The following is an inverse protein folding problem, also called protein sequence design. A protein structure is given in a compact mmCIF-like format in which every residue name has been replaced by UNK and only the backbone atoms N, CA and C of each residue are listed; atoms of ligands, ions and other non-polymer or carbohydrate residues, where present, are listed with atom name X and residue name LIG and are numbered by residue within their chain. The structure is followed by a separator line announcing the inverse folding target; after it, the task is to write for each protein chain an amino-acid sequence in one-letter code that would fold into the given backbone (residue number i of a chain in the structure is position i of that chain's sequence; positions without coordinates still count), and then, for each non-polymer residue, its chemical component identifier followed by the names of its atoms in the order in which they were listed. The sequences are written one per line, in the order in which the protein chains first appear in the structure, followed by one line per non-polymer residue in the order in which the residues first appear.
data_IF_439662183050
#
_entry.id   IF_439662183050
#
_cell.length_a   1.000
_cell.length_b   1.000
_cell.length_c   1.000
_cell.angle_alpha   90.00
_cell.angle_beta   90.00
_cell.angle_gamma   90.00
#
_symmetry.space_group_name_H-M   'P 1'
#
loop_
_entity.id
_entity.type
_entity.pdbx_description
1 polymer ?
#
# COMPACT_ATOMS: atom_id res chain seq x y z
N UNK A 1 -24.40 12.33 -77.05
CA UNK A 1 -25.03 13.70 -76.66
C UNK A 1 -24.61 13.94 -75.25
N UNK A 2 -23.86 15.00 -74.75
CA UNK A 2 -23.77 15.72 -73.64
C UNK A 2 -23.41 14.46 -72.21
N UNK A 3 -22.75 15.02 -71.43
CA UNK A 3 -21.97 15.51 -70.77
C UNK A 3 -21.45 15.10 -69.23
N UNK A 4 -20.34 15.50 -68.89
CA UNK A 4 -19.51 16.03 -68.32
C UNK A 4 -19.61 16.83 -67.37
N UNK A 5 -18.70 16.44 -65.98
CA UNK A 5 -18.10 17.47 -65.27
C UNK A 5 -17.06 16.73 -64.43
N UNK A 6 -15.78 17.13 -64.79
CA UNK A 6 -14.68 16.96 -64.02
C UNK A 6 -14.29 17.51 -62.25
N UNK A 7 -13.90 16.97 -61.29
CA UNK A 7 -13.32 17.10 -60.21
C UNK A 7 -12.14 18.19 -61.12
N UNK A 8 -11.98 19.18 -60.00
CA UNK A 8 -10.49 19.98 -60.11
C UNK A 8 -9.76 20.09 -58.79
N UNK A 9 -8.86 20.29 -58.71
CA UNK A 9 -7.99 20.18 -57.35
C UNK A 9 -7.02 21.47 -57.95
N UNK A 10 -6.74 22.21 -57.09
CA UNK A 10 -6.04 23.13 -56.70
C UNK A 10 -5.91 24.84 -57.67
N UNK A 11 -5.83 25.79 -56.55
CA UNK A 11 -5.79 27.17 -57.37
C UNK A 11 -4.97 27.70 -55.78
N UNK A 12 -4.21 28.51 -55.45
CA UNK A 12 -3.48 29.51 -55.30
C UNK A 12 -4.03 30.84 -55.29
N UNK A 13 -3.58 32.04 -53.55
CA UNK A 13 -3.35 33.21 -53.56
C UNK A 13 -5.15 33.89 -53.12
N UNK A 14 -5.03 34.80 -52.84
CA UNK A 14 -4.75 35.69 -52.44
C UNK A 14 -4.42 36.56 -50.66
N UNK A 15 -3.17 37.18 -50.76
CA UNK A 15 -3.27 37.87 -49.02
C UNK A 15 -4.38 38.87 -49.01
N UNK A 16 -4.83 39.72 -48.01
CA UNK A 16 -5.64 41.14 -48.01
C UNK A 16 -5.24 41.15 -46.47
N UNK A 17 -4.71 42.09 -46.55
CA UNK A 17 -3.88 42.98 -45.88
C UNK A 17 -4.93 43.29 -43.87
N UNK A 18 -3.75 43.08 -43.07
CA UNK A 18 -4.02 43.68 -41.63
C UNK A 18 -4.26 45.17 -41.98
N UNK A 19 -5.39 45.31 -41.42
CA UNK A 19 -5.91 46.40 -40.86
C UNK A 19 -7.05 46.66 -39.47
N UNK A 20 -6.71 45.91 -38.11
CA UNK A 20 -7.68 46.78 -37.37
C UNK A 20 -7.02 45.96 -35.55
N UNK A 21 -5.76 46.39 -35.49
CA UNK A 21 -4.98 46.24 -34.14
C UNK A 21 -4.13 47.30 -33.70
N UNK A 22 -4.63 48.82 -33.63
CA UNK A 22 -4.77 50.35 -33.26
C UNK A 22 -5.05 50.66 -31.86
N UNK A 23 -5.67 49.62 -30.85
CA UNK A 23 -5.56 49.77 -29.33
C UNK A 23 -5.55 49.04 -28.49
N UNK A 24 -4.67 48.08 -28.31
CA UNK A 24 -4.95 47.21 -27.34
C UNK A 24 -3.15 46.26 -27.17
N UNK A 25 -2.11 47.02 -26.07
CA UNK A 25 -0.86 47.00 -25.59
C UNK A 25 -0.76 45.45 -25.97
N UNK A 26 -0.27 45.04 -27.56
CA UNK A 26 -0.48 43.64 -27.56
C UNK A 26 0.57 42.71 -26.41
N UNK A 27 -0.50 42.00 -26.30
CA UNK A 27 -0.17 40.66 -25.07
C UNK A 27 0.44 39.74 -25.76
N UNK A 28 1.66 39.68 -25.69
CA UNK A 28 2.45 38.29 -26.18
C UNK A 28 1.74 37.35 -26.45
N UNK A 29 2.46 36.34 -27.57
CA UNK A 29 1.51 35.14 -28.14
C UNK A 29 1.14 33.72 -26.91
N UNK A 30 2.06 34.26 -25.92
CA UNK A 30 1.67 33.33 -24.43
C UNK A 30 0.90 33.67 -24.09
N UNK A 31 0.91 35.32 -23.50
CA UNK A 31 -0.03 35.76 -23.15
C UNK A 31 -1.79 36.12 -23.30
N UNK A 32 -1.70 35.08 -24.83
CA UNK A 32 -2.79 35.61 -25.46
C UNK A 32 -3.51 33.81 -25.42
N UNK A 33 -2.66 33.13 -25.40
CA UNK A 33 -2.86 31.28 -24.87
C UNK A 33 -3.59 31.64 -23.94
N UNK A 34 -2.73 32.29 -22.71
CA UNK A 34 -3.12 31.76 -21.32
C UNK A 34 -3.86 32.89 -20.89
N UNK A 35 -4.80 33.67 -22.11
CA UNK A 35 -6.13 34.98 -21.81
C UNK A 35 -7.33 33.74 -21.42
N UNK A 36 -7.94 32.97 -22.31
CA UNK A 36 -8.66 32.20 -22.76
C UNK A 36 -8.82 30.79 -21.84
N UNK A 37 -7.31 30.48 -20.78
CA UNK A 37 -7.07 29.40 -20.08
C UNK A 37 -6.96 29.98 -18.91
N UNK A 38 -7.18 30.87 -18.35
CA UNK A 38 -7.02 31.08 -17.02
C UNK A 38 -7.75 30.42 -15.54
N UNK A 39 -6.78 29.17 -15.44
CA UNK A 39 -7.33 28.81 -14.34
C UNK A 39 -7.11 29.39 -13.17
N UNK A 40 -6.87 29.78 -13.06
CA UNK A 40 -7.11 31.08 -11.55
C UNK A 40 -8.55 31.48 -11.54
N UNK A 41 -9.17 31.85 -12.17
CA UNK A 41 -10.50 32.72 -12.34
C UNK A 41 -11.54 31.46 -12.08
N UNK A 42 -11.28 29.84 -12.13
CA UNK A 42 -11.98 29.37 -11.55
C UNK A 42 -11.74 29.20 -9.89
N UNK A 43 -11.29 29.89 -9.87
CA UNK A 43 -10.78 29.74 -8.29
C UNK A 43 -11.91 30.29 -7.31
N UNK A 44 -13.08 29.85 -6.38
CA UNK A 44 -14.20 30.52 -5.89
C UNK A 44 -13.40 31.16 -4.49
N UNK A 45 -13.78 32.45 -3.96
CA UNK A 45 -13.44 32.81 -3.12
C UNK A 45 -14.77 33.22 -2.08
N UNK A 46 -14.42 32.42 -0.69
CA UNK A 46 -15.21 32.80 0.32
C UNK A 46 -15.90 34.03 0.70
N UNK A 47 -16.65 34.42 1.80
CA UNK A 47 -17.07 35.76 1.80
C UNK A 47 -16.39 36.50 2.95
N UNK A 48 -15.05 36.41 3.20
CA UNK A 48 -14.09 36.55 3.96
C UNK A 48 -12.99 37.01 2.96
N UNK A 49 -12.64 36.86 1.35
CA UNK A 49 -12.14 37.46 0.41
C UNK A 49 -10.83 35.83 0.29
N UNK A 50 -10.93 34.53 1.00
CA UNK A 50 -9.99 33.74 1.24
C UNK A 50 -10.31 32.94 0.02
N UNK A 51 -9.29 31.92 -0.52
CA UNK A 51 -9.80 30.68 -1.69
C UNK A 51 -10.52 29.70 -1.10
N UNK A 52 -11.92 29.42 -1.39
CA UNK A 52 -12.50 28.30 -1.19
C UNK A 52 -11.85 26.89 -0.86
N UNK A 53 -11.79 26.58 -0.16
CA UNK A 53 -10.91 24.88 -0.20
C UNK A 53 -11.69 23.87 -0.64
N UNK A 54 -11.34 23.50 -2.18
CA UNK A 54 -12.29 22.41 -2.53
C UNK A 54 -12.00 21.49 -1.38
N UNK A 55 -13.61 20.73 -1.41
CA UNK A 55 -14.25 20.00 -0.17
C UNK A 55 -13.47 18.51 -0.69
N UNK A 56 -11.87 18.07 -0.65
CA UNK A 56 -11.35 16.97 -0.27
C UNK A 56 -11.50 15.83 0.23
N UNK A 57 -12.71 16.28 1.45
CA UNK A 57 -13.19 15.17 2.45
C UNK A 57 -13.80 13.99 1.43
N UNK A 58 -14.77 14.72 0.95
CA UNK A 58 -16.04 13.80 0.02
C UNK A 58 -15.36 13.36 -0.94
N UNK A 59 -14.27 13.61 -1.35
CA UNK A 59 -13.81 13.22 -2.56
C UNK A 59 -12.63 11.56 -2.00
N UNK A 60 -12.22 11.74 -1.12
CA UNK A 60 -10.74 11.19 -0.70
C UNK A 60 -11.87 10.03 0.50
N UNK A 61 -13.21 10.49 0.35
CA UNK A 61 -13.92 9.28 1.12
C UNK A 61 -14.58 8.45 0.28
N UNK A 62 -15.00 9.02 -1.04
CA UNK A 62 -15.80 8.49 -2.15
C UNK A 62 -14.20 7.45 -2.99
N UNK A 63 -13.44 7.79 -2.97
CA UNK A 63 -12.31 7.16 -3.57
C UNK A 63 -11.55 5.78 -2.30
N UNK A 64 -11.91 6.09 -0.84
CA UNK A 64 -11.47 5.15 0.10
C UNK A 64 -12.45 3.70 -0.25
N UNK A 65 -13.76 4.34 -0.37
CA UNK A 65 -15.15 3.44 -0.51
C UNK A 65 -15.21 2.21 -1.88
N UNK A 66 -14.39 3.48 -2.77
CA UNK A 66 -14.06 2.38 -4.41
C UNK A 66 -12.74 1.66 -3.57
N UNK A 67 -11.89 1.29 -2.74
CA UNK A 67 -10.97 0.34 -2.80
C UNK A 67 -11.46 -0.20 -1.44
N UNK A 68 -12.32 -0.34 -0.64
CA UNK A 68 -12.93 -0.84 0.31
C UNK A 68 -13.65 -1.96 -0.04
N UNK A 69 -14.85 -1.64 -1.32
CA UNK A 69 -15.46 -2.11 -2.16
C UNK A 69 -14.87 -3.45 -3.18
N UNK A 70 -13.72 -2.79 -3.55
CA UNK A 70 -13.13 -3.95 -4.06
C UNK A 70 -12.34 -4.82 -3.93
N UNK A 71 -11.82 -4.41 -2.14
CA UNK A 71 -11.01 -5.28 -1.58
C UNK A 71 -12.17 -6.24 -1.07
N UNK A 72 -13.57 -6.36 -0.90
CA UNK A 72 -14.72 -6.60 -0.14
C UNK A 72 -15.04 -7.82 -1.30
N UNK A 73 -14.58 -7.95 -1.93
CA UNK A 73 -15.68 -8.72 -3.20
C UNK A 73 -15.66 -10.60 -3.12
N UNK A 74 -14.20 -11.16 -2.45
CA UNK A 74 -14.73 -12.46 -2.43
C UNK A 74 -14.00 -12.77 -1.15
N UNK A 75 -14.56 -14.23 -1.05
CA UNK A 75 -13.97 -14.90 0.06
C UNK A 75 -12.89 -16.06 -0.69
N UNK A 76 -11.50 -15.03 -0.65
CA UNK A 76 -10.91 -15.59 -1.16
C UNK A 76 -9.64 -16.01 -0.37
N UNK A 77 -8.95 -17.28 -0.94
CA UNK A 77 -7.59 -18.01 -0.02
C UNK A 77 -6.60 -16.66 0.02
N UNK A 78 -5.90 -15.74 1.34
CA UNK A 78 -4.91 -15.40 1.53
C UNK A 78 -3.66 -16.15 1.99
N UNK A 79 -2.15 -15.40 1.53
CA UNK A 79 -0.91 -15.41 1.63
C UNK A 79 -1.15 -15.17 2.82
N UNK A 80 -1.06 -15.73 4.24
CA UNK A 80 -0.34 -15.12 5.41
C UNK A 80 1.04 -14.96 5.68
N UNK A 81 1.51 -16.17 5.14
CA UNK A 81 2.80 -16.42 5.35
C UNK A 81 3.76 -15.97 4.34
N UNK A 82 3.90 -14.36 3.85
CA UNK A 82 4.92 -13.54 3.19
C UNK A 82 6.40 -13.89 3.21
N UNK A 83 7.07 -13.95 2.14
CA UNK A 83 8.83 -13.67 2.17
C UNK A 83 8.87 -12.32 1.26
N UNK A 84 9.10 -11.05 1.26
CA UNK A 84 9.00 -9.80 0.75
C UNK A 84 10.36 -10.21 0.52
N UNK A 85 11.20 -9.35 -0.44
CA UNK A 85 12.07 -8.79 -0.47
C UNK A 85 11.54 -7.04 -1.45
N UNK A 86 12.24 -5.90 -0.96
CA UNK A 86 11.81 -5.02 -0.80
C UNK A 86 13.80 -4.76 -1.74
N UNK A 87 13.11 -4.52 -3.03
CA UNK A 87 14.24 -3.83 -3.81
C UNK A 87 14.37 -2.12 -4.24
N UNK A 88 15.34 -1.14 -3.49
CA UNK A 88 15.80 -0.53 -3.54
C UNK A 88 16.81 0.11 -4.71
N UNK A 89 16.18 1.11 -5.54
CA UNK A 89 17.30 1.76 -6.86
C UNK A 89 18.29 2.94 -5.78
N UNK A 90 19.42 2.60 -5.38
CA UNK A 90 20.30 3.85 -4.92
C UNK A 90 20.97 4.40 -6.02
N UNK A 91 20.49 4.52 -7.76
CA UNK A 91 21.23 4.55 -9.12
C UNK A 91 21.16 6.29 -8.79
N UNK A 92 21.94 6.58 -9.93
CA UNK A 92 21.70 8.49 -9.40
C UNK A 92 20.71 9.20 -10.13
N UNK A 93 19.80 8.40 -10.59
CA UNK A 93 18.61 8.72 -10.30
C UNK A 93 17.67 9.02 -9.13
N UNK A 94 18.11 8.66 -8.35
CA UNK A 94 17.48 8.36 -7.04
C UNK A 94 18.02 9.57 -6.23
N UNK A 95 18.88 10.23 -6.36
CA UNK A 95 19.89 11.24 -6.13
C UNK A 95 18.37 12.74 -6.10
N UNK A 96 17.94 12.27 -7.53
CA UNK A 96 17.04 13.75 -8.14
C UNK A 96 16.65 14.35 -6.99
N UNK A 97 16.03 15.18 -6.96
CA UNK A 97 15.18 16.30 -6.11
C UNK A 97 14.16 17.01 -6.37
N UNK A 98 13.03 16.15 -7.46
CA UNK A 98 11.56 16.15 -7.81
C UNK A 98 11.29 15.97 -6.35
N UNK A 99 11.15 14.62 -5.48
CA UNK A 99 10.61 15.04 -4.43
C UNK A 99 11.70 15.57 -3.10
N UNK A 100 11.23 16.33 -2.17
CA UNK A 100 12.26 17.18 -1.16
C UNK A 100 12.26 15.99 0.48
N UNK A 101 13.45 16.02 0.72
CA UNK A 101 15.19 16.31 0.25
C UNK A 101 15.67 15.77 -1.30
N UNK A 102 15.52 14.49 -1.33
CA UNK A 102 16.05 13.80 -2.73
C UNK A 102 14.76 12.77 -2.58
N UNK A 103 14.27 12.57 -4.18
CA UNK A 103 13.71 10.51 -4.23
C UNK A 103 14.21 9.92 -3.02
N UNK A 104 15.49 9.52 -2.98
CA UNK A 104 15.90 8.55 -2.15
C UNK A 104 15.50 8.95 -0.66
N UNK A 105 15.50 10.13 0.20
CA UNK A 105 15.48 10.54 1.18
C UNK A 105 13.68 10.19 1.56
N UNK A 106 13.06 10.31 0.55
CA UNK A 106 11.43 10.21 0.88
C UNK A 106 11.26 8.78 0.48
N UNK A 107 11.69 7.98 -0.22
CA UNK A 107 11.67 6.73 -0.65
C UNK A 107 11.99 5.69 0.70
N UNK A 108 13.07 5.89 1.35
CA UNK A 108 13.66 5.61 2.64
C UNK A 108 12.55 6.02 3.89
N UNK A 109 12.27 6.87 3.96
CA UNK A 109 10.89 7.73 4.87
C UNK A 109 9.66 6.65 4.67
N UNK A 110 9.47 6.19 3.50
CA UNK A 110 8.13 5.83 3.51
C UNK A 110 8.38 4.31 3.67
N UNK A 111 9.62 3.92 2.62
CA UNK A 111 10.13 2.17 3.35
C UNK A 111 9.99 2.01 4.88
N UNK A 112 10.53 2.90 5.79
CA UNK A 112 10.56 2.53 7.00
C UNK A 112 9.06 2.54 7.90
N UNK A 113 7.98 3.67 7.00
CA UNK A 113 6.79 3.63 7.47
C UNK A 113 6.19 2.17 7.14
N UNK A 114 6.58 1.94 6.06
CA UNK A 114 5.81 1.02 5.29
C UNK A 114 6.51 -0.77 6.14
N UNK A 115 8.18 -0.89 6.73
CA UNK A 115 8.27 -2.13 7.39
C UNK A 115 7.62 -2.26 8.48
N UNK A 116 7.10 -1.17 9.09
CA UNK A 116 7.00 -0.83 10.86
C UNK A 116 5.35 -1.45 10.48
N UNK A 117 4.12 -0.86 9.31
CA UNK A 117 3.26 -1.27 8.88
C UNK A 117 2.79 -2.71 8.53
N UNK A 118 3.79 -3.26 7.59
CA UNK A 118 3.82 -4.81 7.08
C UNK A 118 4.19 -5.62 8.38
N UNK A 119 5.03 -5.54 9.40
CA UNK A 119 4.91 -6.24 10.63
C UNK A 119 4.32 -6.24 11.02
N UNK A 120 3.51 -4.86 11.43
CA UNK A 120 2.23 -4.81 12.41
C UNK A 120 1.18 -5.49 11.91
N UNK A 121 0.89 -5.79 10.67
CA UNK A 121 -0.65 -6.28 9.81
C UNK A 121 0.04 -7.82 9.14
N UNK A 122 1.34 -7.78 9.47
CA UNK A 122 1.21 -9.33 8.83
C UNK A 122 2.91 -9.75 10.27
N UNK A 123 2.85 -9.87 11.05
CA UNK A 123 3.59 -10.98 11.62
C UNK A 123 4.23 -12.09 11.67
N UNK A 124 3.28 -12.46 10.90
CA UNK A 124 4.01 -14.06 10.24
C UNK A 124 5.00 -13.87 8.73
N UNK A 125 5.27 -12.69 8.53
CA UNK A 125 5.87 -12.40 7.11
C UNK A 125 7.36 -11.88 7.65
N UNK A 126 8.01 -12.80 6.99
CA UNK A 126 9.15 -11.89 6.88
C UNK A 126 9.99 -11.26 5.15
N UNK A 127 11.06 -9.85 6.17
CA UNK A 127 11.44 -8.86 5.12
C UNK A 127 12.75 -9.01 4.57
N UNK A 128 13.07 -9.18 3.92
CA UNK A 128 14.92 -8.81 3.22
C UNK A 128 14.91 -7.37 2.28
N UNK A 129 16.17 -6.78 3.02
CA UNK A 129 16.11 -5.60 1.66
C UNK A 129 16.97 -6.20 0.57
N UNK A 130 17.33 -5.24 -0.42
CA UNK A 130 18.22 -5.32 -1.71
C UNK A 130 18.51 -3.86 -2.10
N UNK A 131 19.36 -3.68 -2.14
CA UNK A 131 19.72 -2.41 -3.23
C UNK A 131 20.65 -2.62 -4.41
N UNK A 132 20.27 -1.78 -5.21
CA UNK A 132 20.75 -1.33 -6.62
C UNK A 132 22.07 0.12 -6.51
N UNK A 133 22.73 -0.85 -6.96
CA UNK A 133 24.08 0.83 -7.06
C UNK A 133 25.27 0.14 -7.76
N UNK A 134 25.53 0.98 -8.84
CA UNK A 134 26.77 1.05 -9.20
C UNK A 134 26.62 0.18 -10.45
N UNK A 135 25.17 -0.80 -10.58
CA UNK A 135 25.11 -1.74 -11.86
C UNK A 135 25.02 -3.10 -11.22
N UNK A 136 25.37 -3.14 -9.99
CA UNK A 136 25.22 -4.50 -8.94
C UNK A 136 24.11 -4.63 -7.85
N UNK A 137 24.01 -5.71 -7.40
CA UNK A 137 23.08 -5.42 -6.84
C UNK A 137 23.26 -5.88 -5.22
N UNK A 138 23.25 -5.56 -3.96
CA UNK A 138 23.58 -5.93 -2.57
C UNK A 138 22.53 -6.15 -1.79
N UNK A 139 22.70 -7.54 -1.26
CA UNK A 139 21.74 -8.09 -0.17
C UNK A 139 22.31 -6.73 1.24
N UNK A 140 21.50 -5.68 1.24
CA UNK A 140 21.34 -5.15 2.43
C UNK A 140 21.01 -5.85 3.84
N UNK A 141 20.07 -6.62 4.21
CA UNK A 141 19.52 -7.04 5.21
C UNK A 141 18.80 -8.66 4.54
N UNK A 142 19.13 -9.90 4.96
CA UNK A 142 18.86 -11.12 4.80
C UNK A 142 17.17 -11.26 5.48
N UNK A 143 16.83 -12.19 4.99
CA UNK A 143 15.25 -12.28 5.19
C UNK A 143 15.17 -12.42 6.74
N UNK A 144 14.26 -11.27 7.68
CA UNK A 144 13.94 -11.44 8.87
C UNK A 144 13.11 -11.09 9.41
N UNK A 145 12.52 -10.94 10.54
CA UNK A 145 10.88 -10.48 11.51
C UNK A 145 11.56 -9.61 12.36
N UNK A 146 12.84 -8.39 11.83
CA UNK A 146 12.72 -7.29 12.64
C UNK A 146 12.98 -5.71 12.32
N UNK A 147 11.99 -5.43 12.52
CA UNK A 147 11.68 -3.78 11.46
C UNK A 147 13.02 -3.02 11.98
N UNK A 148 13.51 -3.07 13.60
CA UNK A 148 14.55 -1.84 13.96
C UNK A 148 15.86 -2.71 13.00
N UNK A 149 16.06 -3.88 12.86
CA UNK A 149 17.35 -4.34 12.26
C UNK A 149 17.12 -3.52 10.50
N UNK A 150 16.12 -3.85 9.94
CA UNK A 150 16.36 -3.45 8.73
C UNK A 150 15.81 -1.72 8.63
N UNK A 151 15.33 -0.99 9.03
CA UNK A 151 15.29 0.09 9.31
C UNK A 151 16.63 1.06 9.70
N UNK A 152 17.46 0.14 10.12
CA UNK A 152 18.64 1.13 10.63
C UNK A 152 19.70 0.36 9.76
N UNK A 153 19.85 -0.42 8.88
CA UNK A 153 20.48 -0.55 7.71
C UNK A 153 20.14 -0.14 6.33
N UNK A 154 18.56 0.06 6.22
CA UNK A 154 18.28 0.94 5.18
C UNK A 154 18.61 2.55 5.54
N UNK A 155 18.18 2.97 6.87
CA UNK A 155 18.83 4.40 7.15
C UNK A 155 20.74 4.67 6.74
N UNK A 156 21.34 3.72 7.50
CA UNK A 156 22.80 3.61 6.90
C UNK A 156 23.33 3.48 5.96
N UNK A 157 22.89 3.50 4.70
CA UNK A 157 23.12 3.46 3.38
C UNK A 157 22.28 3.94 2.57
N UNK A 158 22.26 5.72 2.36
CA UNK A 158 21.41 6.35 1.37
C UNK A 158 22.35 7.24 0.58
N UNK A 159 23.16 6.50 0.27
CA UNK A 159 24.50 7.21 -1.10
C UNK A 159 23.87 6.72 -1.83
N UNK A 160 23.71 7.67 -3.09
CA UNK A 160 23.34 7.06 -4.33
C UNK A 160 24.15 7.33 -5.43
N UNK A 161 24.55 6.22 -6.27
CA UNK A 161 25.74 6.82 -7.14
C UNK A 161 25.30 5.35 -8.47
N UNK A 162 26.04 5.77 -9.53
CA UNK A 162 26.19 4.62 -10.72
C UNK A 162 24.60 4.50 -11.46
N UNK A 163 24.73 3.19 -12.36
CA UNK A 163 23.59 2.70 -12.59
C UNK A 163 22.68 1.69 -12.61
N UNK A 164 21.72 1.50 -12.41
CA UNK A 164 20.51 0.42 -12.02
C UNK A 164 20.81 -0.44 -12.71
N UNK A 165 20.71 -2.01 -12.14
CA UNK A 165 20.39 -3.19 -12.90
C UNK A 165 19.41 -4.14 -12.01
N UNK A 166 18.35 -4.15 -12.69
CA UNK A 166 17.03 -4.77 -12.75
C UNK A 166 17.91 -6.75 -12.50
N UNK A 167 18.01 -6.62 -13.29
CA UNK A 167 18.78 -8.46 -13.56
C UNK A 167 19.72 -8.59 -12.35
N UNK A 168 20.72 -8.06 -12.00
CA UNK A 168 21.37 -8.57 -10.81
C UNK A 168 20.22 -8.46 -9.85
N UNK A 169 19.55 -7.37 -9.44
CA UNK A 169 18.83 -8.36 -8.69
C UNK A 169 17.80 -9.15 -8.45
N UNK A 170 17.26 -9.02 -9.56
CA UNK A 170 16.09 -10.41 -9.62
C UNK A 170 16.76 -11.85 -9.47
N UNK A 171 18.20 -12.21 -10.05
CA UNK A 171 18.55 -13.45 -9.59
C UNK A 171 19.32 -13.34 -8.49
N UNK A 172 19.96 -12.50 -7.58
CA UNK A 172 19.87 -12.90 -6.47
C UNK A 172 18.96 -13.27 -5.33
N UNK A 173 17.55 -12.13 -5.88
CA UNK A 173 16.76 -12.49 -5.18
C UNK A 173 16.13 -13.38 -5.69
N UNK A 174 15.77 -14.40 -6.67
CA UNK A 174 15.57 -15.85 -7.16
C UNK A 174 16.57 -16.53 -6.31
N UNK A 175 17.94 -16.47 -6.07
CA UNK A 175 18.29 -17.51 -5.53
C UNK A 175 18.32 -17.70 -3.93
N UNK A 176 17.60 -16.17 -3.27
CA UNK A 176 17.54 -16.40 -2.03
C UNK A 176 15.89 -17.03 -1.63
N UNK A 177 14.98 -16.61 -2.79
CA UNK A 177 13.30 -17.46 -2.75
C UNK A 177 13.40 -18.82 -3.29
N UNK A 178 14.03 -19.24 -3.91
CA UNK A 178 14.24 -20.57 -4.28
C UNK A 178 14.18 -21.33 -2.98
N UNK A 179 15.26 -21.01 -1.74
CA UNK A 179 15.90 -22.09 -0.70
C UNK A 179 14.14 -21.52 -0.01
N UNK A 180 13.17 -20.68 -0.24
CA UNK A 180 12.05 -20.82 0.78
C UNK A 180 10.93 -21.81 0.35
N UNK A 181 10.40 -22.61 1.50
CA UNK A 181 9.51 -23.50 1.36
C UNK A 181 8.02 -22.73 0.62
N UNK A 182 7.76 -24.32 -0.21
CA UNK A 182 6.44 -23.98 -1.55
C UNK A 182 4.89 -23.19 -0.65
N UNK A 183 4.85 -23.43 0.74
CA UNK A 183 3.95 -22.46 1.06
C UNK A 183 4.06 -21.34 1.34
N UNK A 184 5.42 -20.95 1.23
CA UNK A 184 5.27 -19.76 1.28
C UNK A 184 5.03 -18.56 0.12
N UNK A 185 4.30 -17.30 0.23
CA UNK A 185 4.33 -16.46 -1.08
C UNK A 185 5.25 -15.67 -0.75
N UNK A 186 5.88 -15.79 -2.03
CA UNK A 186 7.63 -14.96 -2.50
C UNK A 186 6.81 -13.81 -3.51
N UNK A 187 7.60 -13.07 -2.79
CA UNK A 187 7.00 -11.48 -2.96
C UNK A 187 8.25 -10.67 -2.88
N UNK A 188 8.32 -10.22 -4.54
CA UNK A 188 9.21 -8.74 -4.48
C UNK A 188 8.86 -7.29 -4.92
N UNK A 189 8.94 -6.48 -4.63
CA UNK A 189 8.18 -5.33 -4.24
C UNK A 189 9.77 -4.43 -4.90
N UNK A 190 9.94 -3.57 -5.85
CA UNK A 190 10.75 -2.90 -6.64
C UNK A 190 10.33 -1.61 -6.40
N UNK A 191 11.58 -0.35 -5.64
CA UNK A 191 11.20 0.65 -5.80
C UNK A 191 11.64 1.56 -6.86
N UNK A 192 11.82 1.97 -8.35
CA UNK A 192 12.33 1.66 -9.05
C UNK A 192 12.37 3.61 -9.69
N UNK A 193 14.12 3.79 -9.81
CA UNK A 193 13.73 5.82 -9.76
C UNK A 193 14.32 5.51 -11.48
N UNK A 194 15.30 5.20 -11.61
CA UNK A 194 15.98 5.01 -13.10
C UNK A 194 15.10 5.02 -13.97
N UNK A 195 15.54 5.42 -15.28
CA UNK A 195 14.65 5.06 -16.45
C UNK A 195 15.09 4.12 -17.26
N UNK A 196 16.33 3.86 -17.32
CA UNK A 196 17.01 3.10 -18.16
C UNK A 196 17.50 1.44 -16.66
N UNK A 197 17.95 0.25 -17.76
CA UNK A 197 18.36 -0.91 -16.64
C UNK A 197 20.24 -0.99 -17.58
N UNK A 198 20.24 -1.26 -17.06
CA UNK A 198 22.36 -1.72 -17.29
C UNK A 198 22.37 -2.90 -16.72
N UNK A 199 21.58 -3.76 -17.53
CA UNK A 199 21.83 -5.21 -17.68
C UNK A 199 23.09 -6.08 -17.99
N UNK A 200 23.42 -7.03 -17.61
CA UNK A 200 24.87 -7.47 -18.40
C UNK A 200 24.03 -8.79 -19.92
N UNK A 201 23.00 -9.43 -19.64
CA UNK A 201 22.40 -10.33 -20.45
C UNK A 201 20.54 -10.05 -20.54
N UNK A 202 20.11 -11.14 -21.08
CA UNK A 202 18.48 -10.33 -21.29
C UNK A 202 17.96 -10.99 -19.85
N UNK A 203 17.69 -10.16 -19.76
CA UNK A 203 16.28 -9.51 -18.47
C UNK A 203 15.03 -10.62 -19.25
N UNK A 204 14.74 -11.03 -20.19
CA UNK A 204 13.40 -11.60 -20.56
C UNK A 204 13.65 -12.88 -19.69
N UNK A 205 14.90 -13.39 -20.28
CA UNK A 205 14.70 -15.42 -19.51
C UNK A 205 14.94 -14.75 -17.71
N UNK A 206 15.41 -13.93 -17.15
CA UNK A 206 15.48 -14.02 -16.25
C UNK A 206 14.08 -13.52 -15.54
N UNK A 207 13.04 -13.14 -16.32
CA UNK A 207 11.77 -12.69 -15.88
C UNK A 207 10.70 -13.91 -15.84
N UNK A 208 11.55 -15.01 -16.86
CA UNK A 208 10.58 -16.04 -17.37
C UNK A 208 11.44 -17.17 -15.85
N UNK A 209 12.52 -17.08 -15.34
CA UNK A 209 13.27 -17.71 -14.30
C UNK A 209 12.34 -17.43 -13.45
N UNK A 210 12.29 -16.22 -12.86
CA UNK A 210 11.55 -15.72 -12.00
C UNK A 210 9.63 -15.93 -12.00
N UNK A 211 8.82 -16.01 -12.98
CA UNK A 211 7.93 -17.27 -13.11
C UNK A 211 7.95 -18.74 -13.17
N UNK A 212 9.15 -19.14 -13.43
CA UNK A 212 9.19 -20.79 -13.19
C UNK A 212 9.13 -20.93 -11.80
N UNK A 213 9.80 -20.12 -11.08
CA UNK A 213 10.01 -19.82 -9.47
C UNK A 213 9.11 -19.62 -8.47
N UNK A 214 7.62 -19.14 -9.30
CA UNK A 214 6.08 -18.53 -8.74
C UNK A 214 6.67 -17.12 -7.84
N UNK A 215 7.45 -16.69 -8.05
CA UNK A 215 7.78 -15.16 -7.52
C UNK A 215 7.22 -14.20 -8.05
N UNK A 216 6.30 -13.38 -7.22
CA UNK A 216 5.40 -12.39 -7.49
C UNK A 216 6.38 -11.32 -7.51
N UNK A 217 5.96 -10.38 -8.90
CA UNK A 217 7.23 -8.95 -8.71
C UNK A 217 6.63 -7.61 -8.94
N UNK A 218 6.32 -7.09 -7.83
CA UNK A 218 5.09 -5.83 -8.29
C UNK A 218 6.51 -4.57 -8.04
N UNK A 219 6.10 -3.76 -9.27
CA UNK A 219 7.14 -2.31 -8.93
C UNK A 219 6.33 -1.10 -9.21
N UNK A 220 7.13 -0.24 -8.44
CA UNK A 220 6.52 1.24 -8.12
C UNK A 220 7.59 2.13 -9.03
N UNK A 221 7.59 2.45 -10.04
CA UNK A 221 8.09 3.39 -10.69
C UNK A 221 7.87 5.17 -10.07
N UNK A 222 9.21 5.79 -9.94
CA UNK A 222 9.03 7.59 -9.72
C UNK A 222 9.18 8.22 -10.72
N UNK A 223 9.31 8.13 -11.48
CA UNK A 223 9.42 8.80 -13.07
C UNK A 223 8.10 8.44 -14.31
N UNK A 224 8.97 7.43 -14.96
CA UNK A 224 8.11 7.49 -16.07
C UNK A 224 7.52 5.78 -16.19
N UNK A 225 6.76 4.95 -17.25
CA UNK A 225 6.27 3.61 -17.06
C UNK A 225 7.49 3.42 -18.48
N UNK A 226 7.77 2.19 -17.63
CA UNK A 226 9.13 1.10 -18.02
C UNK A 226 8.33 -0.16 -18.97
N UNK A 227 8.37 -0.11 -20.09
CA UNK A 227 7.78 -1.61 -20.49
C UNK A 227 8.69 -2.84 -20.37
N UNK A 228 9.73 -2.69 -19.70
CA UNK A 228 10.69 -4.39 -19.30
C UNK A 228 9.73 -4.38 -17.83
N UNK A 229 9.37 -3.51 -17.11
CA UNK A 229 9.17 -3.31 -15.43
C UNK A 229 7.39 -3.90 -15.93
N UNK A 230 6.79 -3.08 -16.40
CA UNK A 230 5.35 -3.82 -17.21
C UNK A 230 5.23 -4.98 -17.34
N UNK A 231 6.02 -5.52 -18.44
CA UNK A 231 6.26 -6.63 -18.67
C UNK A 231 6.32 -7.86 -17.48
N UNK A 232 7.51 -7.57 -16.56
CA UNK A 232 7.55 -8.61 -15.49
C UNK A 232 6.74 -8.87 -14.56
N UNK A 233 5.82 -7.39 -14.15
CA UNK A 233 4.65 -7.70 -13.61
C UNK A 233 3.27 -8.06 -14.35
N UNK A 234 3.57 -7.99 -15.01
CA UNK A 234 2.25 -9.15 -16.40
C UNK A 234 2.40 -10.58 -15.86
N UNK A 235 3.86 -10.66 -16.72
CA UNK A 235 4.07 -11.94 -16.56
C UNK A 235 4.16 -12.90 -15.20
N UNK A 236 4.68 -11.98 -13.58
CA UNK A 236 4.63 -12.86 -12.82
C UNK A 236 3.24 -12.62 -11.82
N UNK A 237 2.44 -11.87 -12.48
CA UNK A 237 1.08 -11.71 -11.45
C UNK A 237 1.12 -10.46 -10.42
N UNK A 238 2.01 -9.61 -10.75
CA UNK A 238 2.43 -8.42 -9.80
C UNK A 238 1.48 -7.21 -10.21
N UNK A 239 1.79 -5.84 -9.86
CA UNK A 239 1.45 -4.76 -10.03
C UNK A 239 1.97 -3.84 -10.30
N UNK A 240 2.36 -3.03 -11.40
CA UNK A 240 2.86 -1.67 -11.82
C UNK A 240 1.91 -0.50 -11.90
N UNK A 241 2.69 0.50 -11.03
CA UNK A 241 2.39 1.60 -10.68
C UNK A 241 3.62 2.73 -11.09
N UNK A 242 2.66 3.99 -11.03
CA UNK A 242 3.39 4.90 -10.78
C UNK A 242 3.21 6.21 -9.89
N UNK A 243 4.25 6.55 -9.57
CA UNK A 243 4.29 7.71 -8.55
C UNK A 243 3.78 9.02 -9.35
N UNK A 244 3.18 9.95 -8.48
CA UNK A 244 2.75 11.38 -9.28
C UNK A 244 3.65 12.13 -7.76
N UNK A 245 3.10 12.03 -6.84
CA UNK A 245 3.14 13.08 -5.60
C UNK A 245 3.71 12.00 -4.76
N UNK A 246 4.43 12.77 -3.19
CA UNK A 246 4.79 11.85 -2.36
C UNK A 246 3.74 11.17 -1.37
N UNK A 247 2.77 11.76 -1.66
CA UNK A 247 1.81 11.23 -0.91
C UNK A 247 0.67 10.13 -1.80
N UNK A 248 0.65 10.23 -2.90
CA UNK A 248 0.89 8.67 -3.94
C UNK A 248 1.62 7.71 -3.32
N UNK A 249 2.75 7.97 -3.66
CA UNK A 249 4.15 6.98 -3.11
C UNK A 249 3.77 6.49 -2.37
N UNK A 250 3.59 7.25 -0.93
CA UNK A 250 3.05 6.64 0.54
C UNK A 250 1.77 5.79 0.13
N UNK A 251 0.91 5.90 -0.23
CA UNK A 251 -0.39 5.13 -0.67
C UNK A 251 0.06 3.51 -1.41
N UNK A 252 0.74 4.00 -2.57
CA UNK A 252 1.14 2.79 -3.16
C UNK A 252 1.81 2.09 -2.36
N UNK A 253 2.89 1.98 -1.91
CA UNK A 253 3.70 1.52 -1.08
C UNK A 253 2.93 0.70 0.23
N UNK A 254 1.95 1.07 0.88
CA UNK A 254 1.27 1.20 1.89
C UNK A 254 0.19 0.36 1.90
N UNK A 255 -0.17 -0.08 0.03
CA UNK A 255 -1.54 -1.12 -0.43
C UNK A 255 -0.58 -2.53 -0.28
N UNK A 256 0.65 -2.49 -0.81
CA UNK A 256 1.37 -3.91 -0.45
C UNK A 256 1.65 -4.28 0.44
N UNK A 257 1.17 -3.70 1.75
CA UNK A 257 1.02 -4.54 3.20
C UNK A 257 -0.23 -5.14 3.56
N UNK A 258 -1.36 -4.88 3.14
CA UNK A 258 -2.31 -5.90 3.28
C UNK A 258 -1.68 -7.47 2.10
N UNK A 259 -2.13 -8.85 2.77
CA UNK A 259 -1.39 -10.19 2.19
C UNK A 259 -2.38 -9.70 0.90
N UNK A 260 -1.42 -10.03 -0.52
CA UNK A 260 -2.45 -10.05 -1.11
C UNK A 260 -3.33 -11.46 -1.90
N UNK A 261 -4.58 -11.62 -2.56
CA UNK A 261 -5.32 -12.72 -2.65
C UNK A 261 -3.81 -13.77 -3.46
N UNK A 262 -4.41 -15.19 -2.67
CA UNK A 262 -3.60 -16.13 -3.19
C UNK A 262 -4.02 -16.47 -5.10
N UNK A 263 -2.93 -16.83 -5.50
CA UNK A 263 -3.47 -16.87 -6.85
C UNK A 263 -3.66 -18.42 -6.83
N UNK A 264 -4.54 -18.83 -7.48
CA UNK A 264 -5.31 -20.12 -6.86
C UNK A 264 -4.81 -21.89 -7.34
N UNK A 265 -3.92 -21.33 -8.16
CA UNK A 265 -2.83 -22.01 -8.75
C UNK A 265 -1.92 -22.69 -7.57
N UNK A 266 -1.29 -21.60 -6.95
CA UNK A 266 -0.48 -21.68 -6.07
C UNK A 266 -0.65 -22.21 -4.16
N UNK A 267 -1.76 -22.06 -4.71
CA UNK A 267 -2.47 -21.76 -2.83
C UNK A 267 -2.73 -23.03 -2.57
N UNK A 268 -1.90 -23.89 -2.21
CA UNK A 268 -1.51 -25.30 -1.47
C UNK A 268 -1.48 -25.03 0.02
N UNK A 269 -2.49 -25.44 0.81
CA UNK A 269 -3.30 -25.82 1.88
C UNK A 269 -1.71 -26.43 2.66
N UNK A 270 -0.51 -25.75 3.16
CA UNK A 270 -0.10 -26.93 4.26
C UNK A 270 0.04 -26.29 5.64
N UNK A 271 0.14 -27.40 6.33
CA UNK A 271 -0.25 -27.38 7.97
C UNK A 271 1.25 -27.15 8.35
N UNK A 272 1.71 -25.96 9.04
CA UNK A 272 3.35 -25.85 9.61
C UNK A 272 2.70 -25.62 11.14
N UNK A 273 3.78 -26.80 11.68
CA UNK A 273 4.25 -26.40 13.16
C UNK A 273 4.92 -25.50 13.80
N UNK A 274 4.14 -24.65 14.70
CA UNK A 274 4.45 -23.58 15.07
C UNK A 274 4.57 -23.81 16.84
N UNK A 275 6.06 -22.76 17.18
CA UNK A 275 6.05 -22.76 18.82
C UNK A 275 5.13 -21.89 19.40
N UNK A 276 4.44 -21.98 20.49
CA UNK A 276 4.40 -20.43 21.23
C UNK A 276 5.20 -20.87 22.78
N UNK A 277 5.99 -19.84 22.72
CA UNK A 277 6.86 -19.86 24.11
C UNK A 277 6.25 -19.07 25.23
N UNK A 278 6.58 -19.29 26.09
CA UNK A 278 6.23 -18.63 27.57
C UNK A 278 7.39 -17.72 27.41
N UNK A 279 6.81 -16.67 28.00
CA UNK A 279 7.52 -15.29 28.45
C UNK A 279 8.16 -15.87 29.76
N UNK A 280 9.76 -16.13 30.43
CA UNK A 280 10.40 -15.95 31.34
C UNK A 280 10.86 -14.67 32.50
N UNK A 281 10.36 -15.15 33.23
CA UNK A 281 10.44 -13.95 34.55
C UNK A 281 11.23 -12.66 34.31
N UNK A 282 11.07 -11.96 34.61
CA UNK A 282 12.10 -10.44 33.98
C UNK A 282 13.02 -10.06 35.04
N UNK A 283 13.48 -11.19 35.77
CA UNK A 283 14.90 -11.53 36.61
C UNK A 283 15.65 -12.54 36.49
N UNK A 284 15.12 -13.11 35.13
CA UNK A 284 15.81 -14.43 34.90
C UNK A 284 17.26 -13.69 34.19
N UNK A 285 18.26 -14.06 34.39
CA UNK A 285 19.35 -13.78 33.62
C UNK A 285 19.78 -15.27 32.76
N UNK A 286 19.40 -14.82 31.16
CA UNK A 286 20.08 -16.00 30.38
C UNK A 286 20.72 -15.87 29.15
N UNK A 287 21.48 -16.89 29.08
CA UNK A 287 22.15 -16.52 27.34
C UNK A 287 21.32 -16.47 26.28
N UNK A 288 20.98 -15.55 25.38
CA UNK A 288 20.12 -15.37 24.44
C UNK A 288 21.08 -16.67 23.17
N UNK A 289 20.27 -17.33 22.45
CA UNK A 289 20.32 -17.80 21.34
C UNK A 289 20.48 -17.11 20.05
N UNK A 290 19.81 -15.88 20.07
CA UNK A 290 20.08 -15.05 18.58
C UNK A 290 21.37 -13.98 18.70
N UNK A 291 21.76 -13.87 19.89
CA UNK A 291 23.17 -12.92 19.87
C UNK A 291 24.21 -13.53 20.60
N UNK A 292 23.85 -14.72 20.95
CA UNK A 292 24.86 -15.28 22.05
C UNK A 292 25.44 -14.39 23.13
N UNK A 293 24.94 -13.42 23.61
CA UNK A 293 24.88 -12.81 25.01
C UNK A 293 24.09 -12.99 25.91
N UNK A 294 24.24 -12.58 27.12
CA UNK A 294 23.76 -12.58 28.48
C UNK A 294 22.75 -11.60 28.25
N UNK A 295 21.38 -11.30 28.34
CA UNK A 295 20.62 -11.08 28.28
C UNK A 295 19.75 -10.95 29.98
N UNK A 296 19.71 -9.70 30.26
CA UNK A 296 19.11 -9.63 32.00
C UNK A 296 17.65 -9.19 31.44
N UNK A 297 16.18 -9.72 31.18
CA UNK A 297 14.99 -9.52 31.16
C UNK A 297 14.29 -10.73 30.77
N UNK A 298 13.10 -10.26 30.68
CA UNK A 298 11.95 -11.09 29.78
C UNK A 298 12.25 -11.77 28.26
N UNK A 299 12.93 -12.93 28.42
CA UNK A 299 13.30 -13.57 27.29
C UNK A 299 11.87 -14.78 26.88
N UNK A 300 12.03 -14.96 25.34
CA UNK A 300 10.92 -16.13 25.35
C UNK A 300 11.89 -17.63 25.30
N UNK A 301 10.94 -19.25 25.94
CA UNK A 301 11.42 -20.11 26.00
C UNK A 301 11.08 -20.73 24.58
N UNK A 302 11.75 -21.43 23.76
CA UNK A 302 10.99 -22.16 22.80
C UNK A 302 10.48 -23.69 23.08
N UNK A 303 9.36 -24.06 23.06
CA UNK A 303 8.76 -25.32 23.72
C UNK A 303 9.43 -26.42 23.16
N UNK A 304 10.04 -26.30 22.38
CA UNK A 304 10.52 -27.95 21.42
C UNK A 304 12.16 -27.88 22.09
N UNK A 305 13.25 -26.98 21.94
CA UNK A 305 14.66 -27.38 22.68
C UNK A 305 15.13 -26.68 23.76
N UNK A 306 14.00 -25.80 24.16
CA UNK A 306 14.22 -25.20 25.43
C UNK A 306 15.42 -23.86 25.22
N UNK A 307 15.38 -23.64 23.73
CA UNK A 307 16.38 -22.45 23.59
C UNK A 307 15.37 -20.47 23.95
N UNK A 308 16.72 -20.06 24.53
CA UNK A 308 16.09 -18.33 24.87
C UNK A 308 16.00 -17.87 23.98
N UNK A 309 15.04 -17.33 23.58
CA UNK A 309 14.73 -16.13 22.23
C UNK A 309 14.64 -14.82 23.20
N UNK A 310 14.85 -14.05 22.26
CA UNK A 310 15.00 -12.79 22.68
C UNK A 310 13.92 -12.17 22.17
N UNK A 311 13.16 -11.82 20.83
CA UNK A 311 12.11 -11.27 20.15
C UNK A 311 11.51 -12.38 19.46
N UNK A 312 10.06 -11.77 19.86
CA UNK A 312 9.09 -12.75 18.58
C UNK A 312 8.38 -11.93 17.35
N UNK A 313 7.85 -12.72 16.64
CA UNK A 313 8.33 -13.39 15.86
C UNK A 313 9.33 -14.11 15.30
N UNK A 314 10.12 -15.15 15.32
CA UNK A 314 11.11 -15.49 14.75
C UNK A 314 11.43 -17.06 14.87
N UNK A 315 12.49 -17.35 14.21
CA UNK A 315 12.68 -18.84 14.02
C UNK A 315 13.54 -19.41 15.06
N UNK A 316 13.74 -20.52 15.48
CA UNK A 316 14.36 -20.52 16.34
C UNK A 316 16.01 -21.39 15.94
N UNK A 317 16.41 -20.72 16.42
CA UNK A 317 18.10 -21.36 15.55
C UNK A 317 19.00 -22.69 15.72
N UNK A 318 17.95 -23.17 16.75
CA UNK A 318 18.47 -24.19 17.46
C UNK A 318 17.83 -25.63 16.16
N UNK A 319 16.73 -25.58 16.56
CA UNK A 319 15.44 -26.45 16.52
C UNK A 319 14.27 -26.44 15.08
N UNK A 320 14.89 -24.98 13.88
CA UNK A 320 14.08 -24.17 13.30
C UNK A 320 12.41 -24.65 13.18
N UNK A 321 12.04 -24.38 14.57
CA UNK A 321 10.79 -24.25 14.99
C UNK A 321 10.14 -22.52 14.78
N UNK A 322 9.72 -22.04 13.98
CA UNK A 322 8.96 -21.11 14.11
C UNK A 322 8.32 -20.27 15.36
N UNK A 323 8.90 -19.37 16.31
CA UNK A 323 8.20 -18.84 17.10
C UNK A 323 6.93 -18.11 17.25
N UNK A 324 6.02 -18.03 17.60
CA UNK A 324 5.17 -16.75 17.91
C UNK A 324 4.02 -16.98 19.12
N UNK A 325 3.36 -15.50 19.13
CA UNK A 325 2.80 -15.39 20.03
C UNK A 325 1.13 -15.56 19.79
N UNK A 326 0.16 -15.79 20.32
CA UNK A 326 -1.27 -15.81 20.20
C UNK A 326 -1.78 -14.62 19.98
N UNK A 327 -1.17 -13.51 20.32
CA UNK A 327 -1.69 -11.82 19.77
C UNK A 327 -1.06 -11.74 18.11
N UNK A 328 0.19 -12.45 17.85
CA UNK A 328 0.10 -11.89 16.91
C UNK A 328 -0.34 -12.72 15.92
N UNK A 329 -0.85 -13.89 15.56
CA UNK A 329 -1.55 -14.65 14.90
C UNK A 329 -3.09 -13.73 15.09
N UNK A 330 -3.67 -13.69 16.18
CA UNK A 330 -5.06 -12.78 16.54
C UNK A 330 -4.83 -11.71 15.43
N UNK A 331 -3.65 -10.76 15.16
CA UNK A 331 -3.48 -9.42 14.37
C UNK A 331 -3.47 -9.96 12.96
N UNK A 332 -3.25 -11.08 12.47
CA UNK A 332 -3.57 -11.49 11.16
C UNK A 332 -4.97 -12.16 10.77
N UNK A 333 -6.09 -12.09 12.29
CA UNK A 333 -7.51 -12.78 11.46
C UNK A 333 -8.63 -11.40 10.75
N UNK A 334 -7.66 -9.85 10.91
CA UNK A 334 -8.94 -9.06 10.14
C UNK A 334 -8.53 -9.54 9.22
N UNK A 335 -7.80 -10.02 8.60
CA UNK A 335 -7.46 -10.43 6.50
C UNK A 335 -8.49 -11.49 6.35
N UNK A 336 -8.86 -12.45 7.74
CA UNK A 336 -9.10 -13.67 7.11
C UNK A 336 -10.64 -13.37 7.26
N UNK A 337 -11.16 -12.54 7.89
CA UNK A 337 -12.45 -11.71 8.50
C UNK A 337 -12.84 -10.72 8.36
N UNK A 338 -12.60 -9.93 7.07
CA UNK A 338 -12.81 -8.68 6.64
C UNK A 338 -13.98 -8.02 7.59
N UNK A 339 -14.53 -6.63 7.98
CA UNK A 339 -15.96 -6.24 7.88
C UNK A 339 -16.18 -6.08 6.58
N UNK A 340 -17.53 -6.21 6.54
CA UNK A 340 -18.18 -5.94 5.13
C UNK A 340 -18.45 -4.56 5.17
N UNK A 341 -18.21 -4.10 4.08
CA UNK A 341 -18.29 -2.13 4.05
C UNK A 341 -20.08 -1.78 4.55
N UNK A 342 -20.19 -0.48 5.06
CA UNK A 342 -21.24 -0.28 5.34
C UNK A 342 -21.88 0.47 4.19
N UNK A 343 -23.19 0.54 4.27
CA UNK A 343 -24.22 0.91 3.02
C UNK A 343 -24.68 2.24 3.17
N UNK A 344 -24.12 2.88 1.78
CA UNK A 344 -24.75 4.77 1.95
C UNK A 344 -26.02 4.90 2.65
N UNK A 345 -26.53 5.82 3.45
CA UNK A 345 -27.50 5.68 3.57
C UNK A 345 -28.37 7.56 3.16
N UNK A 346 -28.64 7.55 1.86
CA UNK A 346 -29.19 8.66 1.10
C UNK A 346 -29.88 9.50 2.19
N UNK A 347 -29.56 11.41 2.47
CA UNK A 347 -30.20 12.36 2.94
C UNK A 347 -31.59 12.33 3.19
N UNK A 348 -32.51 12.11 2.07
CA UNK A 348 -33.58 12.11 1.48
C UNK A 348 -34.55 11.01 2.06
N UNK A 349 -33.79 9.72 2.58
CA UNK A 349 -34.61 8.51 3.39
C UNK A 349 -34.97 8.85 4.88
N UNK A 350 -34.94 9.81 5.66
CA UNK A 350 -34.95 9.76 6.96
C UNK A 350 -35.58 11.16 7.58
N UNK A 351 -36.54 11.72 6.77
CA UNK A 351 -37.38 12.67 7.51
C UNK A 351 -38.53 11.59 8.25
N UNK A 352 -38.25 10.84 9.09
CA UNK A 352 -38.69 9.91 10.03
C UNK A 352 -39.93 11.13 10.78
N UNK A 353 -40.72 10.66 10.69
CA UNK A 353 -42.04 11.71 11.46
C UNK A 353 -41.83 12.08 13.17
N UNK A 354 -40.69 12.13 13.57
CA UNK A 354 -40.37 12.30 14.85
C UNK A 354 -39.34 12.69 15.16
N UNK A 355 -38.63 13.37 14.42
CA UNK A 355 -37.65 14.75 14.85
C UNK A 355 -36.34 14.51 15.29
N UNK A 356 -36.17 12.61 15.48
CA UNK A 356 -34.34 12.66 16.14
C UNK A 356 -33.63 12.33 15.31
N UNK A 357 -32.70 12.81 15.20
CA UNK A 357 -31.49 12.94 14.22
C UNK A 357 -30.73 11.66 15.01
N UNK A 358 -30.52 10.82 14.13
CA UNK A 358 -29.54 9.17 14.94
C UNK A 358 -28.12 10.30 14.96
N UNK A 359 -28.12 10.04 15.77
CA UNK A 359 -26.75 10.54 16.05
C UNK A 359 -25.30 9.04 16.05
N UNK A 360 -24.26 9.04 15.54
CA UNK A 360 -23.06 8.09 15.44
C UNK A 360 -23.29 7.36 16.19
N UNK A 361 -23.13 6.21 16.37
CA UNK A 361 -23.03 5.00 17.25
C UNK A 361 -21.94 5.13 17.86
N UNK A 362 -20.49 5.39 16.91
CA UNK A 362 -19.47 4.97 17.47
C UNK A 362 -18.38 6.34 18.36
N UNK A 363 -19.12 7.36 17.76
CA UNK A 363 -18.59 8.76 18.81
C UNK A 363 -20.01 9.62 19.25
N UNK A 364 -20.56 9.00 19.03
CA UNK A 364 -21.86 9.71 19.30
C UNK A 364 -22.62 11.70 18.92
N UNK A 365 -21.31 11.41 18.49
CA UNK A 365 -21.62 13.20 17.16
C UNK A 365 -22.73 12.59 16.81
N UNK A 366 -23.95 14.43 16.49
CA UNK A 366 -24.60 14.40 15.49
C UNK A 366 -24.75 14.58 14.22
N UNK A 367 -24.90 13.35 13.39
CA UNK A 367 -25.30 13.52 11.86
C UNK A 367 -25.56 14.61 10.86
N UNK A 368 -25.51 15.50 12.05
CA UNK A 368 -26.09 16.98 10.81
C UNK A 368 -24.98 17.97 10.74
N UNK A 369 -24.44 18.31 9.81
CA UNK A 369 -23.67 19.45 9.59
C UNK A 369 -23.94 20.86 9.95
N UNK A 370 -23.48 21.89 10.44
CA UNK A 370 -23.33 23.22 10.53
C UNK A 370 -24.40 23.57 9.56
N UNK A 371 -25.97 24.06 9.64
CA UNK A 371 -26.99 24.32 9.25
C UNK A 371 -28.26 23.29 8.82
N UNK A 372 -28.14 22.57 9.55
CA UNK A 372 -29.35 21.42 9.82
C UNK A 372 -29.19 20.97 8.36
N UNK A 373 -28.36 20.77 7.52
CA UNK A 373 -28.01 19.56 6.15
C UNK A 373 -27.23 18.23 6.60
N UNK A 374 -28.50 17.51 6.24
CA UNK A 374 -28.10 16.07 6.09
C UNK A 374 -26.85 15.52 5.71
N UNK A 375 -25.87 15.15 6.67
CA UNK A 375 -24.49 14.49 6.71
C UNK A 375 -24.50 13.03 5.61
N UNK A 376 -23.45 13.17 4.94
CA UNK A 376 -23.18 11.61 4.30
C UNK A 376 -22.76 10.89 5.73
N UNK A 377 -23.76 9.39 5.77
CA UNK A 377 -23.73 9.11 7.05
C UNK A 377 -23.81 7.21 6.04
N UNK A 378 -23.16 6.41 6.87
CA UNK A 378 -23.06 4.87 6.74
C UNK A 378 -24.00 4.54 7.36
N UNK A 379 -24.40 2.76 7.09
CA UNK A 379 -25.06 1.46 8.01
C UNK A 379 -24.70 0.66 7.48
N UNK A 380 -24.14 0.00 8.88
CA UNK A 380 -23.72 -1.38 8.91
C UNK A 380 -25.29 -2.27 8.63
N UNK A 381 -24.60 -3.49 7.29
CA UNK A 381 -25.66 -4.26 7.32
C UNK A 381 -26.41 -5.39 7.95
N UNK A 382 -25.50 -5.20 8.77
CA UNK A 382 -25.60 -6.56 10.23
C UNK A 382 -26.37 -5.80 10.95
N UNK A 383 -26.18 -5.09 11.71
CA UNK A 383 -26.99 -4.28 12.70
C UNK A 383 -27.08 -3.05 12.88
N UNK A 384 -27.53 -2.75 11.67
CA UNK A 384 -28.75 -1.49 10.99
C UNK A 384 -28.05 -0.32 11.80
N UNK A 385 -26.98 -0.39 12.81
CA UNK A 385 -26.45 1.32 12.91
C UNK A 385 -25.79 1.98 11.76
N UNK A 386 -26.13 3.77 12.82
CA UNK A 386 -25.50 4.31 11.83
C UNK A 386 -24.09 4.77 12.51
N UNK A 387 -23.23 5.47 11.74
CA UNK A 387 -21.95 6.05 11.83
C UNK A 387 -21.42 6.75 10.71
N UNK A 388 -21.02 7.84 11.52
CA UNK A 388 -19.88 9.11 10.36
C UNK A 388 -19.24 8.63 9.93
N UNK A 389 -18.46 9.35 8.33
CA UNK A 389 -17.54 9.19 7.60
C UNK A 389 -15.82 8.83 8.70
N UNK A 390 -15.75 9.40 10.19
CA UNK A 390 -14.65 8.83 10.32
C UNK A 390 -15.02 7.52 10.95
N UNK A 391 -15.65 7.58 11.70
CA UNK A 391 -16.13 6.27 12.63
C UNK A 391 -15.99 4.97 11.52
N UNK A 392 -16.36 5.22 10.30
CA UNK A 392 -16.38 3.89 8.90
C UNK A 392 -14.98 3.93 8.62
N UNK A 393 -14.11 4.99 8.70
CA UNK A 393 -12.81 4.90 8.32
C UNK A 393 -11.76 4.05 9.93
N UNK A 394 -12.21 4.31 10.31
CA UNK A 394 -11.61 3.71 11.90
C UNK A 394 -12.22 2.78 12.45
N UNK A 395 -13.36 1.92 11.49
CA UNK A 395 -13.70 0.96 12.28
C UNK A 395 -13.34 -0.32 10.88
N UNK A 396 -13.26 0.71 9.90
CA UNK A 396 -12.36 -0.21 8.70
C UNK A 396 -10.56 -0.31 8.51
N UNK A 397 -9.80 0.79 9.04
CA UNK A 397 -8.58 0.09 8.98
C UNK A 397 -7.96 -0.13 10.04
N UNK A 398 -8.56 0.90 11.71
CA UNK A 398 -7.99 0.41 12.56
C UNK A 398 -8.56 -1.04 13.38
N UNK A 399 -9.54 -0.61 14.25
CA UNK A 399 -10.67 -1.17 14.91
C UNK A 399 -10.80 -2.74 13.80
N UNK A 400 -11.47 -2.60 13.01
CA UNK A 400 -11.61 -4.35 12.22
C UNK A 400 -12.56 -5.22 12.81
N UNK A 401 -13.28 -4.18 13.93
CA UNK A 401 -14.60 -5.32 14.37
C UNK A 401 -15.97 -3.87 14.41
N UNK A 402 -16.99 -4.29 13.82
CA UNK A 402 -18.33 -3.24 14.30
C UNK A 402 -18.78 -3.12 15.80
N UNK A 403 -18.57 -1.63 16.13
CA UNK A 403 -19.36 -2.78 17.91
C UNK A 403 -20.63 -2.56 17.70
N UNK A 404 -21.54 -2.06 17.35
CA UNK A 404 -22.75 -2.67 17.19
C UNK A 404 -23.24 -3.72 16.96
N UNK A 405 -22.04 -4.76 16.18
CA UNK A 405 -22.51 -6.04 16.13
C UNK A 405 -21.82 -6.58 17.20
N UNK A 406 -20.80 -6.40 18.16
CA UNK A 406 -20.19 -7.10 19.03
C UNK A 406 -21.41 -6.88 20.42
N UNK A 407 -21.35 -5.64 20.45
CA UNK A 407 -22.73 -5.37 21.37
C UNK A 407 -23.82 -5.98 21.74
N UNK A 408 -24.59 -6.48 20.21
CA UNK A 408 -25.56 -7.20 19.90
C UNK A 408 -25.12 -8.48 20.15
N UNK A 409 -24.15 -9.24 20.52
CA UNK A 409 -23.89 -10.71 20.83
C UNK A 409 -24.12 -10.81 22.76
N UNK A 410 -23.69 -9.81 22.62
CA UNK A 410 -23.70 -10.12 25.00
C UNK A 410 -25.29 -9.53 25.12
N UNK A 411 -26.35 -9.37 24.08
CA UNK A 411 -27.75 -8.78 24.86
C UNK A 411 -28.82 -10.11 23.81
N UNK A 412 -28.25 -11.23 23.67
CA UNK A 412 -28.68 -12.45 23.68
C UNK A 412 -28.41 -13.29 23.88
N UNK A 413 -27.82 -13.31 25.66
CA UNK A 413 -28.02 -14.47 26.08
C UNK A 413 -29.25 -14.91 26.28
N UNK A 414 -29.88 -16.31 26.20
CA UNK A 414 -31.18 -16.41 26.27
C UNK A 414 -30.98 -16.44 28.13
N UNK A 415 -32.16 -15.98 28.48
CA UNK A 415 -32.73 -16.65 30.13
C UNK A 415 -32.80 -17.96 30.02
N UNK A 416 -31.89 -18.93 29.95
CA UNK A 416 -32.20 -20.09 30.43
C UNK A 416 -32.56 -19.90 32.30
N UNK A 417 -33.52 -19.44 32.33
CA UNK A 417 -34.30 -19.57 33.85
C UNK A 417 -36.50 -19.33 33.36
N UNK A 418 -36.56 -19.85 32.85
CA UNK A 418 -38.20 -20.65 33.20
C UNK A 418 -38.00 -22.11 32.77
N UNK A 419 -38.32 -22.97 33.65
CA UNK A 419 -39.43 -22.89 35.11
C UNK A 419 -40.33 -23.82 34.63
#
# INVERSE_FOLDING_TARGET
MNNGEQRRLNGEAEEDEDEDDANNGGLAAWERAYADERSWESLQEDESGLLQPIDNQTLKHAQYRRRLRAASTARIQKGLIRYLYIVIDLSKAAAEMDFRPSRMGVVAKHVEAFIREFFYQNPLSQVGLVTIKDGVAHCLTDLGGSPNSHVQALMGKLECSGDSSLQNALDLVNGYLEQIPSYGHREVLILYSALSTCDPGDIMETIQKCKKSKIRCSVIGLSAEIFICKHLCQETGGLYYIALDEPHLRELILEHAPPPPAIAEFAIANLIKMGFPQRAAEGSVAICSCHKEAKVGGGYTCPRCKARVCDLPTECRICGLTLISSPHLARSYHHLFPIVPFDEVSPSLLIDQQNKFPACFGCQQSLLNPGNKPCLRVACPKCKHHFCLDCDIYIHESLHNCPGCEGARHSKIPNANKG
#
